data_IF_830898592359
#
_entry.id   IF_830898592359
#
_cell.length_a   1.000
_cell.length_b   1.000
_cell.length_c   1.000
_cell.angle_alpha   90.00
_cell.angle_beta   90.00
_cell.angle_gamma   90.00
#
_symmetry.space_group_name_H-M   'P 1'
#
loop_
_entity.id
_entity.type
_entity.pdbx_description
1 polymer ?
#
# COMPACT_ATOMS: atom_id res chain seq x y z
N UNK A 1 -54.74 -30.49 -21.71
CA UNK A 1 -53.71 -31.43 -21.42
C UNK A 1 -53.96 -32.44 -22.72
N UNK A 2 -53.25 -32.32 -23.72
CA UNK A 2 -53.61 -33.36 -24.65
C UNK A 2 -52.48 -34.51 -24.88
N UNK A 3 -52.30 -35.50 -25.17
CA UNK A 3 -51.44 -36.61 -25.09
C UNK A 3 -50.10 -36.35 -25.19
N UNK A 4 -49.94 -35.76 -26.30
CA UNK A 4 -48.28 -34.29 -26.46
C UNK A 4 -47.68 -33.68 -25.54
N UNK A 5 -49.03 -33.74 -24.61
CA UNK A 5 -47.77 -32.37 -23.13
C UNK A 5 -47.96 -33.57 -22.42
N UNK A 6 -48.53 -34.54 -22.25
CA UNK A 6 -48.08 -35.55 -20.97
C UNK A 6 -46.77 -36.30 -21.80
N UNK A 7 -46.27 -36.52 -22.49
CA UNK A 7 -45.23 -36.91 -23.02
C UNK A 7 -43.96 -36.18 -22.49
N UNK A 8 -44.28 -35.27 -22.88
CA UNK A 8 -43.21 -33.85 -23.20
C UNK A 8 -42.74 -33.73 -21.23
N UNK A 9 -43.85 -33.61 -20.94
CA UNK A 9 -43.48 -34.07 -19.42
C UNK A 9 -43.33 -34.93 -18.46
N UNK A 10 -43.48 -36.39 -18.98
CA UNK A 10 -42.41 -37.29 -18.66
C UNK A 10 -41.34 -37.57 -19.02
N UNK A 11 -41.34 -36.86 -20.01
CA UNK A 11 -39.61 -36.70 -20.57
C UNK A 11 -38.94 -35.63 -19.82
N UNK A 12 -39.31 -34.67 -19.36
CA UNK A 12 -39.04 -33.43 -18.64
C UNK A 12 -38.75 -34.04 -17.10
N UNK A 13 -39.88 -35.09 -16.71
CA UNK A 13 -39.22 -35.37 -15.48
C UNK A 13 -37.98 -36.87 -15.54
N UNK A 14 -37.98 -37.32 -16.25
CA UNK A 14 -36.61 -38.35 -16.35
C UNK A 14 -35.29 -37.46 -16.95
N UNK A 15 -35.49 -36.34 -17.49
CA UNK A 15 -34.74 -35.63 -17.19
C UNK A 15 -33.93 -34.86 -16.32
N UNK A 16 -35.09 -34.33 -15.46
CA UNK A 16 -34.32 -33.98 -14.15
C UNK A 16 -34.18 -34.62 -12.89
N UNK A 17 -34.74 -36.00 -12.91
CA UNK A 17 -34.71 -37.12 -12.18
C UNK A 17 -32.74 -37.52 -12.25
N UNK A 18 -32.45 -37.41 -13.74
CA UNK A 18 -31.05 -37.78 -14.10
C UNK A 18 -30.18 -37.12 -13.67
N UNK A 19 -30.47 -35.04 -13.81
CA UNK A 19 -29.63 -34.19 -13.61
C UNK A 19 -29.67 -34.03 -12.21
N UNK A 20 -30.23 -34.13 -11.18
CA UNK A 20 -30.54 -34.19 -9.57
C UNK A 20 -29.68 -35.46 -9.14
N UNK A 21 -29.76 -36.82 -10.07
CA UNK A 21 -29.49 -37.78 -9.69
C UNK A 21 -27.23 -37.17 -10.00
N UNK A 22 -27.39 -36.65 -10.86
CA UNK A 22 -25.59 -35.93 -11.33
C UNK A 22 -25.37 -34.75 -9.87
N UNK A 23 -26.29 -34.11 -10.11
CA UNK A 23 -26.17 -33.51 -9.14
C UNK A 23 -25.68 -34.03 -7.72
N UNK A 24 -26.53 -34.69 -7.10
CA UNK A 24 -26.43 -35.66 -5.53
C UNK A 24 -25.11 -36.46 -6.02
N UNK A 25 -24.36 -36.84 -6.42
CA UNK A 25 -23.34 -37.17 -6.81
C UNK A 25 -22.00 -36.36 -7.09
N UNK A 26 -22.05 -35.18 -7.54
CA UNK A 26 -21.13 -34.13 -7.36
C UNK A 26 -20.92 -33.75 -6.18
N UNK A 27 -21.95 -33.21 -5.52
CA UNK A 27 -21.94 -32.88 -4.08
C UNK A 27 -21.43 -34.29 -2.63
N UNK A 28 -21.67 -35.01 -3.59
CA UNK A 28 -20.58 -36.28 -2.23
C UNK A 28 -19.74 -36.52 -2.42
N UNK A 29 -18.93 -36.11 -3.69
CA UNK A 29 -17.63 -36.03 -4.03
C UNK A 29 -16.97 -34.93 -3.40
N UNK A 30 -17.53 -33.70 -3.29
CA UNK A 30 -17.09 -32.67 -2.66
C UNK A 30 -17.16 -32.45 -1.65
N UNK A 31 -18.29 -33.25 -0.87
CA UNK A 31 -18.31 -33.20 0.90
C UNK A 31 -17.49 -34.25 0.98
N UNK A 32 -17.34 -35.77 0.67
CA UNK A 32 -15.99 -36.32 1.11
C UNK A 32 -14.38 -35.85 0.89
N UNK A 33 -14.30 -34.89 0.07
CA UNK A 33 -13.25 -34.48 -0.02
C UNK A 33 -12.41 -33.31 0.98
N UNK A 34 -13.97 -32.98 1.71
CA UNK A 34 -13.91 -31.84 2.48
C UNK A 34 -13.99 -32.60 3.61
N UNK A 35 -14.27 -33.71 4.11
CA UNK A 35 -14.14 -34.49 5.14
C UNK A 35 -12.61 -34.91 5.20
N UNK A 36 -11.97 -35.78 4.11
CA UNK A 36 -10.44 -35.97 4.07
C UNK A 36 -9.73 -35.44 4.65
N UNK A 37 -10.15 -33.83 4.51
CA UNK A 37 -9.03 -32.65 5.11
C UNK A 37 -8.74 -33.03 6.65
N UNK A 38 -8.60 -33.80 7.27
CA UNK A 38 -8.10 -34.10 8.62
C UNK A 38 -7.57 -32.82 9.52
N UNK A 39 -7.99 -32.08 10.45
CA UNK A 39 -7.49 -31.14 11.46
C UNK A 39 -7.05 -29.65 10.62
N UNK A 40 -8.03 -28.50 10.96
CA UNK A 40 -7.49 -27.55 10.72
C UNK A 40 -6.89 -26.78 12.21
N UNK A 41 -5.77 -27.42 12.45
CA UNK A 41 -5.35 -26.62 13.85
C UNK A 41 -5.39 -25.58 14.07
N UNK A 42 -4.99 -24.30 13.30
CA UNK A 42 -5.07 -23.07 12.48
C UNK A 42 -6.14 -22.83 12.02
N UNK A 43 -7.50 -23.27 12.16
CA UNK A 43 -8.44 -22.59 11.51
C UNK A 43 -8.98 -23.01 10.15
N UNK A 44 -10.30 -22.60 9.53
CA UNK A 44 -10.41 -22.78 8.01
C UNK A 44 -9.96 -22.15 7.24
N UNK A 45 -8.95 -23.36 6.59
CA UNK A 45 -8.43 -22.42 4.93
C UNK A 45 -9.67 -22.07 4.13
N UNK A 46 -9.20 -20.50 4.01
CA UNK A 46 -10.22 -19.89 3.12
C UNK A 46 -10.58 -20.40 1.86
N UNK A 47 -10.30 -21.10 0.93
CA UNK A 47 -10.49 -22.06 0.03
C UNK A 47 -11.51 -23.04 0.38
N UNK A 48 -11.57 -23.99 1.79
CA UNK A 48 -12.32 -24.94 2.51
C UNK A 48 -13.78 -24.27 3.12
N UNK A 49 -13.21 -22.87 3.49
CA UNK A 49 -14.63 -22.05 3.69
C UNK A 49 -15.33 -21.56 2.39
N UNK A 50 -14.83 -21.37 1.15
CA UNK A 50 -15.49 -21.14 0.37
C UNK A 50 -16.39 -22.33 -0.60
N UNK A 51 -15.49 -23.55 -0.39
CA UNK A 51 -16.51 -24.93 -0.83
C UNK A 51 -17.88 -24.85 0.11
N UNK A 52 -16.97 -25.02 1.45
CA UNK A 52 -18.63 -24.99 2.50
C UNK A 52 -19.65 -23.79 1.99
N UNK A 53 -19.13 -22.69 1.84
CA UNK A 53 -20.37 -21.74 1.48
C UNK A 53 -20.91 -21.77 -0.01
N UNK A 54 -20.22 -22.55 -0.83
CA UNK A 54 -20.92 -22.77 -2.27
C UNK A 54 -21.80 -24.11 -1.79
N UNK A 55 -21.24 -24.81 -1.50
CA UNK A 55 -22.22 -26.17 -1.07
C UNK A 55 -23.36 -25.85 -0.06
N UNK A 56 -23.28 -24.94 0.72
CA UNK A 56 -24.38 -24.66 1.47
C UNK A 56 -25.46 -23.84 0.50
N UNK A 57 -24.72 -22.53 -0.29
CA UNK A 57 -25.95 -22.11 -1.47
C UNK A 57 -26.62 -22.98 -2.18
N UNK A 58 -25.53 -23.95 -2.70
CA UNK A 58 -26.76 -24.65 -3.48
C UNK A 58 -27.79 -26.15 -2.95
N UNK A 59 -27.21 -26.29 -1.77
CA UNK A 59 -28.03 -27.21 -0.71
C UNK A 59 -29.60 -25.95 -0.54
N UNK A 60 -29.57 -25.08 -0.18
CA UNK A 60 -30.91 -23.81 -0.16
C UNK A 60 -31.19 -23.69 -1.57
N UNK A 61 -30.88 -23.41 -2.37
CA UNK A 61 -31.63 -23.60 -4.29
C UNK A 61 -31.96 -24.90 -4.49
N UNK A 62 -31.95 -26.01 -4.09
CA UNK A 62 -32.69 -27.45 -3.96
C UNK A 62 -33.46 -27.58 -3.24
N UNK A 63 -33.52 -26.95 -2.32
CA UNK A 63 -34.53 -27.01 -1.25
C UNK A 63 -36.03 -25.95 -1.63
N UNK A 64 -35.24 -25.03 -2.18
CA UNK A 64 -36.23 -23.60 -3.11
C UNK A 64 -36.72 -24.40 -3.88
N UNK A 65 -35.93 -25.01 -5.04
CA UNK A 65 -36.39 -26.01 -6.79
C UNK A 65 -37.69 -26.80 -6.14
N UNK A 66 -37.60 -27.77 -4.81
CA UNK A 66 -38.25 -28.37 -4.33
C UNK A 66 -39.82 -28.08 -4.47
N UNK A 67 -39.69 -26.77 -3.78
CA UNK A 67 -40.54 -26.20 -3.53
C UNK A 67 -41.69 -25.09 -4.39
N UNK A 68 -41.21 -24.96 -5.48
CA UNK A 68 -40.90 -24.58 -6.80
C UNK A 68 -41.74 -25.27 -7.22
N UNK A 69 -41.20 -26.61 -7.85
CA UNK A 69 -42.37 -28.09 -8.18
C UNK A 69 -43.58 -28.21 -7.36
N UNK A 70 -42.89 -27.98 -6.04
CA UNK A 70 -44.55 -28.64 -5.24
C UNK A 70 -45.38 -27.28 -5.90
N UNK A 71 -45.47 -26.43 -6.15
CA UNK A 71 -46.12 -25.34 -6.52
C UNK A 71 -46.53 -24.56 -4.98
N UNK A 72 -45.64 -24.68 -4.04
CA UNK A 72 -45.81 -23.69 -2.69
C UNK A 72 -45.04 -22.35 -2.86
N UNK A 73 -45.74 -21.32 -1.83
CA UNK A 73 -45.32 -20.07 -2.22
C UNK A 73 -44.14 -20.02 -1.33
N UNK A 74 -42.89 -19.25 -2.21
CA UNK A 74 -41.64 -18.82 -1.86
C UNK A 74 -41.45 -17.91 -0.94
N UNK A 75 -42.24 -17.00 -0.99
CA UNK A 75 -41.92 -15.81 -0.27
C UNK A 75 -41.81 -15.60 1.43
N UNK A 76 -42.42 -16.64 2.21
CA UNK A 76 -42.06 -16.46 3.80
C UNK A 76 -41.08 -17.39 4.10
N UNK A 77 -40.31 -17.99 3.19
CA UNK A 77 -39.72 -19.36 3.64
C UNK A 77 -38.54 -18.69 4.12
N UNK A 78 -37.57 -19.50 5.02
CA UNK A 78 -36.21 -18.75 5.26
C UNK A 78 -35.42 -19.17 4.35
N UNK A 79 -35.39 -20.05 3.92
CA UNK A 79 -33.98 -20.96 2.78
C UNK A 79 -33.97 -19.84 1.65
N UNK A 80 -34.85 -18.56 1.84
CA UNK A 80 -34.65 -17.55 0.59
C UNK A 80 -33.64 -16.71 1.60
N UNK A 81 -33.78 -16.44 2.82
CA UNK A 81 -32.97 -15.58 3.38
C UNK A 81 -31.80 -16.00 3.95
N UNK A 82 -31.54 -17.53 3.70
CA UNK A 82 -30.30 -18.02 3.71
C UNK A 82 -28.98 -18.12 3.05
N UNK A 83 -30.22 -18.37 1.12
CA UNK A 83 -29.66 -18.37 -0.12
C UNK A 83 -29.09 -16.68 0.07
N UNK A 84 -29.71 -15.99 0.58
CA UNK A 84 -29.13 -14.59 0.29
C UNK A 84 -27.91 -14.54 1.40
N UNK A 85 -28.12 -14.67 1.96
CA UNK A 85 -27.34 -14.75 3.59
C UNK A 85 -25.55 -15.58 2.89
N UNK A 86 -25.91 -16.82 1.92
CA UNK A 86 -24.16 -17.73 1.39
C UNK A 86 -24.10 -16.77 0.11
N UNK A 87 -25.04 -15.99 -0.35
CA UNK A 87 -24.58 -15.28 -1.58
C UNK A 87 -23.65 -13.86 -1.05
N UNK A 88 -24.34 -13.27 -0.05
CA UNK A 88 -23.85 -12.23 0.57
C UNK A 88 -22.49 -12.56 0.82
N UNK A 89 -22.19 -13.63 1.61
CA UNK A 89 -21.09 -14.10 2.07
C UNK A 89 -19.90 -14.44 0.63
N UNK A 90 -20.18 -14.77 -0.84
CA UNK A 90 -19.99 -15.08 -1.94
C UNK A 90 -19.07 -13.51 -2.35
N UNK A 91 -20.01 -12.70 -2.45
CA UNK A 91 -19.52 -11.02 -2.47
C UNK A 91 -18.56 -10.52 -1.76
N UNK A 92 -18.44 -10.95 -0.85
CA UNK A 92 -17.60 -10.57 0.18
C UNK A 92 -16.28 -11.32 0.04
N UNK A 93 -15.97 -12.50 -0.21
CA UNK A 93 -15.11 -13.23 -0.11
C UNK A 93 -14.53 -12.78 -1.63
N UNK A 94 -15.11 -12.61 -3.27
CA UNK A 94 -14.68 -12.14 -4.28
C UNK A 94 -13.16 -11.29 -4.43
N UNK A 95 -13.31 -10.24 -3.47
CA UNK A 95 -12.06 -9.18 -3.52
C UNK A 95 -10.68 -9.85 -3.03
N UNK A 96 -11.24 -10.99 -1.71
CA UNK A 96 -9.95 -12.05 -1.02
C UNK A 96 -9.38 -12.89 -2.15
N UNK A 97 -10.32 -13.50 -2.80
CA UNK A 97 -10.25 -14.54 -3.85
C UNK A 97 -9.29 -13.89 -5.26
N UNK A 98 -9.28 -12.55 -5.62
CA UNK A 98 -8.39 -11.88 -6.29
C UNK A 98 -7.03 -11.48 -5.87
N UNK A 99 -6.87 -11.37 -4.43
CA UNK A 99 -5.69 -10.85 -4.17
C UNK A 99 -5.00 -12.13 -3.83
N UNK A 100 -5.82 -13.62 -4.18
CA UNK A 100 -5.39 -15.00 -3.69
C UNK A 100 -5.12 -15.46 -4.65
N UNK A 101 -5.53 -15.25 -5.60
CA UNK A 101 -5.75 -16.05 -7.01
C UNK A 101 -3.91 -16.18 -7.49
N UNK A 102 -2.98 -14.71 -7.54
CA UNK A 102 -1.58 -15.04 -7.63
C UNK A 102 -0.74 -15.86 -6.95
N UNK A 103 -1.44 -15.91 -5.47
CA UNK A 103 -0.28 -16.93 -5.16
C UNK A 103 -0.94 -18.36 -5.14
N UNK A 104 -2.30 -18.49 -5.24
CA UNK A 104 -2.94 -20.19 -5.78
C UNK A 104 -2.19 -20.61 -6.95
N UNK A 105 -2.39 -19.77 -7.96
CA UNK A 105 -1.61 -19.76 -9.84
C UNK A 105 -0.20 -20.25 -9.56
N UNK A 106 0.75 -19.63 -8.36
CA UNK A 106 2.28 -19.71 -8.38
C UNK A 106 2.39 -20.86 -7.43
N UNK A 107 1.12 -21.92 -6.28
CA UNK A 107 1.14 -23.13 -5.94
C UNK A 107 0.84 -24.05 -7.11
N UNK A 108 0.21 -23.40 -7.89
CA UNK A 108 -0.59 -24.55 -9.04
C UNK A 108 -0.04 -24.72 -9.99
N UNK A 109 1.07 -23.68 -10.53
CA UNK A 109 2.57 -24.32 -10.99
C UNK A 109 3.33 -24.75 -10.89
N UNK A 110 3.70 -24.40 -9.30
CA UNK A 110 4.75 -24.88 -9.05
C UNK A 110 4.20 -26.52 -8.44
N UNK A 111 2.84 -26.75 -8.41
CA UNK A 111 2.53 -28.29 -8.69
C UNK A 111 2.54 -28.92 -9.31
N UNK A 112 2.34 -28.46 -10.38
CA UNK A 112 1.99 -29.25 -11.83
C UNK A 112 3.52 -29.26 -12.82
N UNK A 113 4.47 -28.41 -11.80
CA UNK A 113 6.21 -28.46 -12.96
C UNK A 113 6.42 -28.97 -11.85
N UNK A 114 6.11 -29.30 -10.48
CA UNK A 114 6.90 -30.08 -9.84
C UNK A 114 6.97 -32.02 -10.40
N UNK A 115 5.34 -32.09 -11.03
CA UNK A 115 5.95 -33.91 -12.06
C UNK A 115 6.42 -33.57 -13.30
N UNK A 116 7.01 -32.32 -13.78
CA UNK A 116 8.25 -32.21 -15.13
C UNK A 116 9.52 -32.66 -14.10
N UNK A 117 9.76 -31.57 -13.31
CA UNK A 117 11.46 -31.66 -12.52
C UNK A 117 11.71 -32.45 -11.86
N UNK A 118 11.60 -33.98 -12.12
CA UNK A 118 12.64 -34.68 -10.48
C UNK A 118 13.98 -34.58 -11.33
N UNK A 119 14.17 -33.65 -11.90
CA UNK A 119 15.90 -33.92 -12.44
C UNK A 119 15.97 -32.13 -12.90
N UNK A 120 16.10 -31.33 -12.10
CA UNK A 120 16.74 -29.90 -12.82
C UNK A 120 16.71 -29.13 -12.11
N UNK A 121 17.32 -28.43 -11.34
CA UNK A 121 17.55 -27.20 -10.03
C UNK A 121 16.23 -26.06 -10.35
N UNK A 122 15.37 -25.97 -9.83
CA UNK A 122 14.61 -24.73 -9.99
C UNK A 122 15.19 -23.29 -10.47
N UNK A 123 14.65 -22.43 -11.62
CA UNK A 123 15.22 -21.72 -11.82
C UNK A 123 13.95 -20.36 -11.24
N UNK A 124 13.60 -21.06 -9.46
CA UNK A 124 12.59 -20.34 -8.61
C UNK A 124 13.21 -19.18 -7.58
N UNK A 125 13.32 -17.75 -8.39
CA UNK A 125 13.47 -17.04 -6.97
C UNK A 125 15.07 -16.48 -7.13
N UNK A 126 15.38 -15.45 -8.02
CA UNK A 126 16.26 -14.67 -8.20
C UNK A 126 16.08 -13.41 -7.03
N UNK A 127 15.58 -14.18 -5.78
CA UNK A 127 15.90 -12.98 -4.13
C UNK A 127 17.26 -13.71 -4.18
N UNK A 128 17.80 -12.64 -3.65
CA UNK A 128 19.40 -12.42 -3.07
C UNK A 128 19.06 -13.22 -1.94
N UNK A 129 19.59 -14.79 -1.44
CA UNK A 129 19.38 -14.55 0.27
C UNK A 129 20.42 -14.35 1.09
N UNK A 130 20.11 -13.32 1.38
CA UNK A 130 21.10 -11.97 2.39
C UNK A 130 21.91 -12.96 3.49
N UNK A 131 20.89 -13.93 3.63
CA UNK A 131 21.81 -14.85 4.73
C UNK A 131 22.82 -15.64 3.99
N UNK A 132 22.95 -15.51 2.63
CA UNK A 132 24.37 -16.22 1.87
C UNK A 132 25.51 -15.28 1.86
N UNK A 133 25.22 -13.67 2.20
CA UNK A 133 26.14 -12.63 1.73
C UNK A 133 27.05 -12.95 2.81
N UNK A 134 27.84 -13.95 3.22
CA UNK A 134 29.19 -13.61 4.26
C UNK A 134 29.77 -12.80 4.11
N UNK A 135 29.76 -11.66 4.59
CA UNK A 135 30.66 -10.02 4.83
C UNK A 135 31.58 -11.00 5.40
N UNK A 136 32.66 -11.28 5.17
CA UNK A 136 33.95 -11.66 5.79
C UNK A 136 34.40 -10.20 6.50
N UNK A 137 34.80 -10.23 7.56
CA UNK A 137 35.02 -8.66 8.32
C UNK A 137 36.52 -8.97 8.12
N UNK A 138 37.05 -8.47 6.81
CA UNK A 138 38.57 -8.57 6.55
C UNK A 138 39.24 -8.32 8.00
N UNK A 139 39.76 -8.83 8.74
CA UNK A 139 40.46 -9.26 9.77
C UNK A 139 42.22 -9.48 9.11
N UNK A 140 42.44 -8.20 8.50
CA UNK A 140 43.70 -8.91 8.46
C UNK A 140 44.83 -8.86 9.51
N UNK A 141 45.08 -10.59 9.75
CA UNK A 141 46.08 -10.84 10.24
C UNK A 141 47.59 -10.02 10.04
N UNK A 142 47.18 -9.24 11.28
CA UNK A 142 48.89 -8.31 11.10
C UNK A 142 50.36 -9.64 12.28
N UNK A 143 51.45 -10.29 11.02
CA UNK A 143 51.86 -10.55 12.16
C UNK A 143 52.51 -10.04 12.77
N UNK A 144 53.17 -10.40 13.85
CA UNK A 144 53.89 -9.59 14.52
C UNK A 144 55.21 -9.57 14.15
N UNK A 145 55.99 -9.07 13.71
CA UNK A 145 57.84 -9.02 14.11
C UNK A 145 58.03 -7.46 14.21
N UNK A 146 58.75 -7.64 15.21
CA UNK A 146 59.58 -6.52 15.99
C UNK A 146 60.71 -6.54 15.29
N UNK A 147 60.70 -5.21 14.91
CA UNK A 147 61.95 -4.22 15.08
C UNK A 147 62.08 -2.95 14.86
N UNK A 148 62.60 -2.07 15.20
CA UNK A 148 62.69 -1.07 15.55
C UNK A 148 63.47 -0.09 14.60
N UNK A 149 63.00 1.14 14.25
CA UNK A 149 63.61 2.62 14.34
C UNK A 149 63.06 3.77 13.95
N UNK A 150 63.30 4.73 14.41
CA UNK A 150 62.28 6.13 14.23
C UNK A 150 62.09 6.93 12.99
N UNK A 151 60.79 7.53 12.99
CA UNK A 151 60.52 8.70 12.52
C UNK A 151 59.86 9.21 10.87
N UNK A 152 58.48 9.32 11.00
CA UNK A 152 58.36 10.70 10.38
C UNK A 152 56.45 10.41 10.51
N UNK A 153 56.17 11.62 11.40
CA UNK A 153 54.71 11.47 11.84
C UNK A 153 54.01 12.39 10.30
N UNK A 154 53.36 11.63 9.35
CA UNK A 154 52.80 12.21 8.18
C UNK A 154 51.49 12.98 8.36
N UNK A 155 52.14 14.36 8.06
CA UNK A 155 50.89 14.81 8.07
C UNK A 155 49.60 14.73 7.41
N UNK A 156 48.70 14.24 7.76
CA UNK A 156 47.05 14.40 7.56
C UNK A 156 47.14 15.56 7.18
N UNK A 157 46.85 15.95 5.34
CA UNK A 157 45.92 16.91 5.07
C UNK A 157 44.51 16.97 5.60
N UNK A 158 44.06 18.19 6.10
CA UNK A 158 43.05 19.16 6.53
C UNK A 158 42.25 19.78 5.70
N UNK A 159 41.63 19.42 4.51
CA UNK A 159 40.31 20.04 3.84
C UNK A 159 40.00 21.62 4.90
N UNK A 160 40.41 22.82 4.09
CA UNK A 160 39.70 24.08 4.85
C UNK A 160 38.51 23.64 5.46
N UNK A 161 37.87 24.71 5.75
CA UNK A 161 36.30 24.41 6.50
C UNK A 161 35.92 25.63 5.86
N UNK A 162 35.44 25.69 4.21
CA UNK A 162 34.82 26.79 3.72
C UNK A 162 33.52 27.30 4.31
N UNK A 163 33.08 28.20 4.68
CA UNK A 163 31.79 28.44 5.17
C UNK A 163 31.13 28.79 4.33
N UNK A 164 29.78 28.88 4.46
CA UNK A 164 28.93 29.94 3.14
C UNK A 164 28.98 31.22 3.38
N UNK A 165 29.89 31.63 2.14
CA UNK A 165 29.35 32.99 1.84
C UNK A 165 28.06 33.40 1.28
N UNK A 166 27.52 34.31 2.13
CA UNK A 166 25.98 34.89 1.50
C UNK A 166 26.54 35.65 -0.01
N UNK A 167 26.37 34.91 -1.02
CA UNK A 167 26.29 36.14 -1.91
C UNK A 167 24.73 36.95 -1.90
N UNK A 168 25.33 37.71 -1.89
CA UNK A 168 24.58 39.10 -2.04
C UNK A 168 23.46 39.32 -3.48
N UNK A 169 22.96 38.27 -3.60
CA UNK A 169 22.37 38.36 -5.16
C UNK A 169 21.50 39.36 -5.06
N UNK A 170 21.56 40.11 -5.12
CA UNK A 170 20.44 41.69 -5.43
C UNK A 170 19.34 41.17 -4.90
N UNK A 171 19.18 41.55 -3.56
CA UNK A 171 17.52 41.38 -3.29
C UNK A 171 16.31 41.47 -4.15
N UNK A 172 15.84 40.23 -4.51
CA UNK A 172 14.64 40.62 -5.60
C UNK A 172 13.64 41.47 -5.04
N UNK A 173 14.09 42.28 -6.68
CA UNK A 173 13.54 43.82 -6.33
C UNK A 173 11.49 43.32 -6.67
N UNK A 174 11.15 43.97 -5.17
CA UNK A 174 9.41 43.71 -5.57
C UNK A 174 8.87 43.52 -6.38
N UNK A 175 9.20 44.11 -7.24
CA UNK A 175 8.68 44.29 -9.26
C UNK A 175 8.73 42.62 -8.99
N UNK A 176 9.65 42.22 -8.96
CA UNK A 176 10.32 40.64 -9.63
C UNK A 176 9.75 39.60 -9.00
N UNK A 177 9.33 40.17 -6.98
CA UNK A 177 8.16 39.49 -6.46
C UNK A 177 6.78 39.24 -7.09
N UNK A 178 6.14 40.66 -7.03
CA UNK A 178 4.62 40.90 -8.06
C UNK A 178 4.74 40.39 -9.53
N UNK A 179 5.71 40.16 -10.27
CA UNK A 179 6.10 39.43 -11.33
C UNK A 179 5.68 37.85 -11.19
N UNK A 180 6.43 37.00 -10.35
CA UNK A 180 6.41 36.09 -9.91
C UNK A 180 4.90 35.29 -9.50
N UNK A 181 4.30 36.64 -8.09
CA UNK A 181 3.42 36.10 -7.70
C UNK A 181 2.11 36.47 -9.07
N UNK A 182 1.95 37.26 -9.83
CA UNK A 182 1.12 37.34 -10.95
C UNK A 182 1.33 36.35 -11.82
N UNK A 183 2.22 35.10 -12.44
CA UNK A 183 2.31 34.18 -12.72
C UNK A 183 1.62 32.76 -11.88
N UNK A 184 1.92 32.74 -10.69
CA UNK A 184 1.17 32.01 -10.01
C UNK A 184 -0.21 32.80 -10.17
N UNK A 185 -0.75 33.16 -9.86
CA UNK A 185 -1.82 33.90 -10.17
C UNK A 185 -2.29 33.19 -11.18
N UNK A 186 -2.03 33.27 -12.35
CA UNK A 186 -2.36 32.93 -13.76
C UNK A 186 -1.96 31.47 -13.70
N UNK A 187 -1.37 30.49 -13.31
CA UNK A 187 -1.24 29.35 -12.95
C UNK A 187 -2.25 28.83 -11.94
N UNK A 188 -3.02 29.49 -11.38
CA UNK A 188 -3.93 29.09 -10.36
C UNK A 188 -4.53 27.97 -11.19
N UNK A 189 -5.59 26.83 -10.54
CA UNK A 189 -6.04 26.01 -10.66
C UNK A 189 -7.19 26.28 -12.08
N UNK A 190 -7.92 27.25 -11.10
CA UNK A 190 -9.05 27.73 -11.44
C UNK A 190 -8.85 28.57 -13.39
N UNK A 191 -8.10 29.46 -13.27
CA UNK A 191 -7.52 30.09 -14.77
C UNK A 191 -7.41 28.84 -15.55
N UNK A 192 -6.28 27.69 -15.24
CA UNK A 192 -5.57 27.06 -16.19
C UNK A 192 -7.07 25.98 -16.23
N UNK A 193 -8.34 25.81 -15.47
CA UNK A 193 -9.20 24.91 -15.73
C UNK A 193 -10.50 26.07 -16.59
N UNK A 194 -10.37 27.13 -16.81
CA UNK A 194 -10.62 28.12 -17.31
C UNK A 194 -10.30 27.94 -18.74
N UNK A 195 -9.01 28.08 -19.00
CA UNK A 195 -8.29 28.08 -19.84
C UNK A 195 -7.91 27.03 -20.92
N UNK A 196 -8.48 25.88 -20.04
CA UNK A 196 -8.57 24.21 -20.42
C UNK A 196 -9.97 24.17 -21.52
N UNK A 197 -11.03 24.47 -20.75
CA UNK A 197 -12.16 24.84 -21.69
C UNK A 197 -12.59 25.53 -22.79
N UNK A 198 -11.83 26.19 -22.65
CA UNK A 198 -11.47 27.36 -23.62
C UNK A 198 -10.50 26.71 -25.32
N UNK A 199 -10.12 25.61 -24.50
CA UNK A 199 -8.98 25.38 -25.72
C UNK A 199 -9.97 24.27 -26.59
N UNK A 200 -9.30 24.36 -27.45
CA UNK A 200 -10.25 22.67 -28.13
C UNK A 200 -8.79 21.68 -28.57
N UNK A 201 -7.73 22.18 -27.81
CA UNK A 201 -6.20 20.90 -27.31
C UNK A 201 -6.69 20.38 -26.67
N UNK A 202 -6.36 19.03 -27.49
CA UNK A 202 -6.83 17.11 -26.75
C UNK A 202 -6.02 17.30 -25.15
N UNK A 203 -6.87 16.68 -24.07
CA UNK A 203 -6.44 16.71 -22.84
C UNK A 203 -5.92 15.00 -22.69
N UNK A 204 -4.76 14.60 -22.12
CA UNK A 204 -4.40 13.26 -21.40
C UNK A 204 -4.72 13.29 -20.56
N UNK A 205 -5.95 11.96 -20.55
CA UNK A 205 -5.89 11.82 -19.24
C UNK A 205 -5.67 10.18 -18.74
N UNK A 206 -4.77 10.54 -17.45
CA UNK A 206 -4.21 9.95 -16.64
C UNK A 206 -4.73 9.85 -15.59
N UNK A 207 -4.00 8.24 -15.31
CA UNK A 207 -4.75 7.27 -13.78
C UNK A 207 -3.59 7.81 -12.69
N UNK A 208 -2.54 8.75 -12.95
CA UNK A 208 -1.67 9.42 -11.98
C UNK A 208 -1.78 10.90 -12.02
N UNK A 209 -1.45 11.79 -10.43
CA UNK A 209 -2.22 12.81 -10.41
C UNK A 209 -0.97 13.94 -11.46
N UNK A 210 -1.39 15.20 -11.62
CA UNK A 210 -0.75 16.38 -13.09
C UNK A 210 0.47 16.53 -12.45
N UNK A 211 0.57 16.79 -10.83
CA UNK A 211 1.44 17.89 -10.01
C UNK A 211 2.70 16.42 -10.15
N UNK A 212 2.38 15.06 -9.64
CA UNK A 212 3.13 14.54 -9.85
C UNK A 212 4.13 13.61 -11.09
N UNK A 213 3.16 13.86 -11.85
CA UNK A 213 3.71 13.35 -13.49
C UNK A 213 4.35 14.81 -14.03
N UNK A 214 3.67 15.96 -13.69
CA UNK A 214 5.03 17.10 -13.89
C UNK A 214 6.43 17.13 -13.53
N UNK A 215 6.40 16.82 -11.92
CA UNK A 215 7.61 16.86 -11.10
C UNK A 215 8.24 15.41 -11.45
N UNK A 216 7.99 14.27 -12.27
CA UNK A 216 8.51 13.22 -12.28
C UNK A 216 9.24 13.27 -13.82
N UNK A 217 8.49 14.37 -15.16
CA UNK A 217 8.54 14.55 -16.04
C UNK A 217 9.83 15.59 -15.86
N UNK A 218 9.95 16.52 -15.30
CA UNK A 218 10.71 17.79 -14.87
C UNK A 218 12.13 16.90 -14.40
N UNK A 219 12.38 16.37 -13.54
CA UNK A 219 13.26 14.55 -13.21
C UNK A 219 14.05 14.50 -14.56
N UNK A 220 13.01 13.95 -15.51
CA UNK A 220 13.82 13.11 -16.43
C UNK A 220 13.96 14.05 -17.32
N UNK A 221 13.90 14.62 -17.90
CA UNK A 221 14.49 16.12 -18.28
C UNK A 221 15.61 16.48 -17.82
N UNK A 222 16.20 16.55 -16.45
CA UNK A 222 16.95 16.97 -15.94
C UNK A 222 18.19 16.32 -16.15
N UNK A 223 17.47 14.73 -15.47
CA UNK A 223 18.48 13.79 -15.96
C UNK A 223 18.91 13.45 -17.20
N UNK A 224 18.28 13.80 -18.48
CA UNK A 224 18.90 13.44 -19.43
C UNK A 224 19.23 14.78 -20.13
N UNK A 225 19.16 15.40 -19.78
CA UNK A 225 19.67 16.79 -19.94
C UNK A 225 21.41 16.79 -19.13
N UNK A 226 21.81 16.30 -17.98
CA UNK A 226 22.72 16.18 -17.38
C UNK A 226 23.33 14.98 -17.30
N UNK A 227 22.89 14.04 -17.95
CA UNK A 227 22.83 12.31 -17.95
C UNK A 227 23.57 11.57 -16.57
N UNK A 228 22.71 12.19 -15.62
CA UNK A 228 23.08 11.94 -14.40
C UNK A 228 21.68 11.97 -13.65
N UNK A 229 22.09 10.74 -12.82
CA UNK A 229 20.71 10.64 -12.02
C UNK A 229 20.71 11.18 -10.77
N UNK A 230 19.19 12.04 -10.46
CA UNK A 230 19.78 12.58 -9.05
C UNK A 230 18.90 11.67 -8.14
N UNK A 231 19.87 11.65 -6.98
CA UNK A 231 20.02 10.81 -5.57
C UNK A 231 18.94 11.22 -4.72
N UNK A 232 17.84 10.79 -4.73
CA UNK A 232 16.62 11.27 -3.44
C UNK A 232 16.78 10.75 -1.93
N UNK A 233 16.82 11.93 -1.37
CA UNK A 233 17.01 11.75 0.20
C UNK A 233 15.62 11.07 0.36
N UNK A 234 15.72 10.58 2.37
CA UNK A 234 14.49 10.12 2.23
C UNK A 234 13.14 10.61 2.84
N UNK A 235 13.84 12.09 2.86
CA UNK A 235 12.53 13.22 3.09
C UNK A 235 12.06 13.14 2.22
N UNK A 236 12.45 13.77 0.28
CA UNK A 236 12.31 14.02 -0.78
C UNK A 236 10.85 12.62 -1.26
N UNK A 237 11.64 11.76 -0.94
CA UNK A 237 11.32 10.50 -1.47
C UNK A 237 9.81 10.62 -0.93
N UNK A 238 9.34 10.80 0.87
CA UNK A 238 8.36 10.55 1.46
C UNK A 238 7.27 11.95 0.80
N UNK A 239 7.85 12.90 0.82
CA UNK A 239 7.22 14.07 -0.37
C UNK A 239 6.50 13.41 -1.41
N UNK A 240 7.10 12.58 -2.26
CA UNK A 240 6.77 12.36 -3.81
C UNK A 240 5.46 11.45 -3.24
N UNK A 241 5.71 10.32 -2.48
CA UNK A 241 4.86 9.60 -1.50
C UNK A 241 3.58 10.23 -1.01
N UNK A 242 3.24 11.17 -0.79
CA UNK A 242 2.31 11.97 -0.53
C UNK A 242 1.88 12.97 -1.92
N UNK A 243 2.42 13.09 -2.37
CA UNK A 243 2.22 13.75 -3.88
C UNK A 243 1.03 12.82 -4.19
N UNK A 244 1.18 12.24 -4.74
CA UNK A 244 0.36 10.47 -4.76
C UNK A 244 -0.45 10.21 -3.91
N UNK A 245 -0.81 10.31 -2.86
CA UNK A 245 -1.91 10.27 -2.04
C UNK A 245 -2.86 11.34 -1.73
N UNK A 246 -2.05 12.77 -1.91
CA UNK A 246 -2.95 13.56 -0.71
C UNK A 246 -3.89 14.45 -2.17
N UNK A 247 -4.02 14.45 -3.54
CA UNK A 247 -4.36 15.24 -4.15
C UNK A 247 -5.53 15.45 -4.40
N UNK A 248 -6.56 14.41 -4.15
CA UNK A 248 -7.65 14.61 -4.24
C UNK A 248 -8.24 15.40 -3.36
N UNK A 249 -8.12 15.45 -2.29
CA UNK A 249 -8.69 16.43 -1.18
C UNK A 249 -7.84 18.05 -1.36
N UNK A 250 -6.44 18.58 -1.84
CA UNK A 250 -5.96 19.16 -1.83
C UNK A 250 -6.42 19.86 -3.13
N UNK A 251 -6.91 19.73 -4.24
CA UNK A 251 -7.28 19.97 -5.69
C UNK A 251 -8.48 20.75 -5.35
N UNK A 252 -9.45 19.72 -4.91
CA UNK A 252 -10.30 20.38 -4.27
C UNK A 252 -11.20 21.68 -3.83
N UNK A 253 -9.66 21.91 -2.38
CA UNK A 253 -9.46 22.97 -1.69
C UNK A 253 -8.95 24.02 -1.98
N UNK A 254 -8.05 23.66 -3.07
CA UNK A 254 -7.25 25.24 -3.87
C UNK A 254 -8.13 25.88 -4.68
N UNK A 255 -9.53 26.18 -4.82
CA UNK A 255 -10.29 27.53 -5.33
C UNK A 255 -10.08 28.60 -4.71
N UNK A 256 -9.39 28.85 -2.87
CA UNK A 256 -9.30 30.01 -2.73
C UNK A 256 -7.68 30.80 -2.63
N UNK A 257 -6.71 30.12 -3.48
CA UNK A 257 -5.63 30.89 -3.66
C UNK A 257 -5.66 32.62 -4.77
N UNK A 258 -6.40 31.77 -5.81
CA UNK A 258 -7.33 33.05 -6.46
C UNK A 258 -7.82 34.36 -6.18
N UNK A 259 -9.10 33.79 -5.21
CA UNK A 259 -9.73 34.68 -4.42
C UNK A 259 -9.21 35.48 -3.19
N UNK A 260 -7.99 35.38 -2.53
CA UNK A 260 -7.35 35.90 -1.42
C UNK A 260 -6.14 36.68 -2.11
N UNK A 261 -6.28 37.14 -3.17
CA UNK A 261 -5.48 38.35 -3.73
C UNK A 261 -6.10 39.69 -4.07
N UNK A 262 -5.56 40.76 -3.44
CA UNK A 262 -6.21 42.14 -3.89
C UNK A 262 -5.96 42.82 -5.40
N UNK A 263 -6.69 43.52 -6.25
CA UNK A 263 -6.34 43.84 -7.55
C UNK A 263 -4.95 44.38 -7.20
N UNK A 264 -4.27 44.91 -6.48
CA UNK A 264 -2.77 44.78 -6.55
C UNK A 264 -1.99 44.24 -6.39
N UNK A 265 -2.52 42.82 -6.28
CA UNK A 265 -1.49 41.54 -6.74
C UNK A 265 -0.72 41.75 -5.57
N UNK A 266 -1.29 41.81 -4.40
CA UNK A 266 -0.55 41.49 -3.02
C UNK A 266 -1.42 40.75 -2.08
N UNK A 267 -1.18 39.47 -1.86
CA UNK A 267 -1.69 38.21 -0.73
C UNK A 267 -2.27 39.21 0.42
N UNK A 268 -3.61 39.29 0.18
CA UNK A 268 -4.38 39.68 1.60
C UNK A 268 -3.76 39.12 3.29
N UNK A 269 -2.26 38.09 3.25
CA UNK A 269 -2.42 37.71 4.37
C UNK A 269 -0.95 38.07 4.57
N UNK A 270 -0.21 39.54 4.16
CA UNK A 270 1.00 39.96 4.39
C UNK A 270 0.35 41.35 5.89
N UNK A 271 -0.99 41.07 6.43
CA UNK A 271 -1.25 41.60 7.78
C UNK A 271 -0.86 40.51 8.77
N UNK A 272 0.07 40.54 9.83
CA UNK A 272 -0.08 39.61 10.66
C UNK A 272 -0.03 38.49 10.86
N UNK A 273 1.00 37.88 11.12
CA UNK A 273 1.13 36.76 12.57
C UNK A 273 -0.17 35.80 12.75
N UNK A 274 -0.55 34.67 11.86
CA UNK A 274 -1.38 33.89 12.30
C UNK A 274 -0.75 32.64 12.96
N UNK A 275 -0.89 33.02 14.11
CA UNK A 275 -0.91 32.10 15.52
C UNK A 275 -1.62 31.09 14.84
N UNK A 276 -1.63 29.87 14.63
CA UNK A 276 -2.17 28.85 14.87
C UNK A 276 -2.76 28.73 15.92
N UNK A 277 -4.43 28.71 16.07
CA UNK A 277 -5.09 28.59 17.22
C UNK A 277 -5.07 26.94 17.85
N UNK A 278 -4.43 26.93 18.51
CA UNK A 278 -4.61 25.90 19.38
C UNK A 278 -6.18 25.19 19.54
N UNK A 279 -6.59 24.25 19.20
CA UNK A 279 -7.70 24.01 19.38
C UNK A 279 -7.98 23.75 21.29
N UNK A 280 -9.03 24.30 21.98
CA UNK A 280 -8.94 23.95 23.21
C UNK A 280 -9.25 22.72 23.18
N UNK A 281 -8.61 21.94 23.80
CA UNK A 281 -8.61 20.76 24.22
C UNK A 281 -7.79 20.54 25.82
N UNK A 282 -8.39 20.47 26.70
CA UNK A 282 -8.38 20.78 28.18
C UNK A 282 -7.71 19.63 28.61
N UNK A 283 -6.14 19.97 29.24
CA UNK A 283 -5.06 18.74 29.26
C UNK A 283 -3.68 19.47 29.85
N UNK A 284 -3.73 19.53 31.15
CA UNK A 284 -2.37 19.10 31.84
C UNK A 284 -0.98 19.61 31.42
N UNK A 285 -0.70 20.89 31.69
CA UNK A 285 0.66 21.64 31.73
C UNK A 285 1.42 20.53 32.55
N UNK A 286 1.96 20.01 31.48
CA UNK A 286 3.69 19.29 32.35
C UNK A 286 4.84 19.48 31.23
N UNK A 287 5.02 20.55 31.62
CA UNK A 287 6.61 21.16 30.52
C UNK A 287 7.80 20.39 30.63
N UNK A 288 7.60 18.90 29.51
CA UNK A 288 8.71 18.95 29.39
C UNK A 288 10.37 19.50 28.93
N UNK A 289 10.91 19.54 30.15
CA UNK A 289 12.36 19.95 29.28
C UNK A 289 12.83 19.00 28.38
N UNK A 290 13.07 19.69 26.91
CA UNK A 290 13.87 18.74 26.04
C UNK A 290 15.09 18.81 26.90
N UNK A 291 15.46 17.49 27.44
CA UNK A 291 16.88 17.38 27.81
C UNK A 291 17.91 17.26 26.75
N UNK A 292 19.48 18.01 26.73
CA UNK A 292 19.99 18.52 26.35
C UNK A 292 20.75 16.66 25.87
N UNK A 293 21.34 16.31 24.95
CA UNK A 293 22.06 14.75 25.16
C UNK A 293 23.05 15.26 26.13
N UNK A 294 23.28 15.80 26.54
CA UNK A 294 24.41 15.64 27.72
C UNK A 294 23.73 14.87 28.83
N UNK A 295 22.70 15.53 29.31
CA UNK A 295 21.92 14.85 30.84
C UNK A 295 21.19 13.66 30.18
N UNK A 296 21.10 12.88 28.64
CA UNK A 296 20.06 11.92 28.45
C UNK A 296 21.78 10.63 28.99
N UNK A 297 23.01 11.25 28.58
CA UNK A 297 24.36 10.33 28.68
C UNK A 297 24.49 10.10 29.96
N UNK A 298 24.12 11.91 30.85
CA UNK A 298 24.73 11.41 32.37
C UNK A 298 23.17 9.86 33.44
N UNK A 299 21.93 10.48 32.61
CA UNK A 299 20.92 9.54 32.95
C UNK A 299 20.66 8.35 32.28
N UNK A 300 21.50 7.76 31.79
CA UNK A 300 21.74 6.40 31.08
C UNK A 300 22.84 5.79 31.96
N UNK A 301 24.08 5.97 32.30
CA UNK A 301 25.23 5.81 33.33
C UNK A 301 24.70 5.64 34.48
N UNK A 302 23.71 6.60 35.16
CA UNK A 302 22.73 6.06 36.66
C UNK A 302 21.68 4.96 36.84
N UNK A 303 21.62 4.86 35.37
CA UNK A 303 20.42 3.52 35.24
C UNK A 303 21.59 2.00 35.07
N UNK A 304 22.67 2.46 34.61
CA UNK A 304 23.72 0.99 34.81
C UNK A 304 23.83 0.42 36.13
N UNK A 305 24.41 1.65 36.78
CA UNK A 305 25.29 1.42 38.09
C UNK A 305 24.20 1.06 38.66
N UNK A 306 22.70 1.71 38.91
CA UNK A 306 21.67 1.13 39.88
C UNK A 306 21.33 -0.70 39.74
N UNK A 307 21.64 -0.93 38.15
CA UNK A 307 21.24 -1.95 37.56
C UNK A 307 22.38 -2.76 38.20
N UNK A 308 23.91 -2.54 38.43
CA UNK A 308 25.01 -3.31 39.07
C UNK A 308 24.75 -3.44 40.31
N UNK A 309 24.35 -2.68 40.88
CA UNK A 309 23.78 -2.63 42.73
C UNK A 309 22.76 -3.76 42.85
N UNK A 310 21.65 -3.69 41.95
CA UNK A 310 20.78 -4.52 41.95
C UNK A 310 20.61 -6.18 41.46
N UNK A 311 22.20 -6.43 41.23
CA UNK A 311 22.07 -7.86 40.47
C UNK A 311 23.52 -7.97 41.70
N UNK A 312 23.77 -7.42 42.42
CA UNK A 312 25.10 -8.00 43.96
C UNK A 312 23.86 -8.10 44.86
N UNK A 313 22.49 -7.24 45.22
CA UNK A 313 21.99 -7.72 46.16
C UNK A 313 20.95 -9.14 46.38
N UNK A 314 21.14 -9.68 45.34
CA UNK A 314 20.56 -11.13 44.62
C UNK A 314 21.54 -12.13 44.56
N UNK A 315 22.79 -11.74 45.24
CA UNK A 315 23.51 -13.14 45.27
C UNK A 315 23.87 -12.72 46.61
#
# INVERSE_FOLDING_TARGET
MTETEQDRFADLVIELESASAEAVRAFSKVVDRMEDTKEDKEGLSFLKLKNYEMTAYLGELTVLMSKMMKGESIATDNSVKHALKHRVYLEKMKPIEEKMKPQMEKLLNRSSNRNETVNGASKGNLRVRLDNMDVGDGEEEEEEEDDGEKSKEVKKYVAPRIRAVRYEEEDETPSKQQEKAKRRAMQSSLIMELKNQYSDAPEEIREISEKKYQYDREREKYEEENFTRIRQNKEQKRRSEQLGRAETLDDLLSFGDYMMRGEDGRALTEGKNRKRAASSGAGGNTKRHRKSQKERKKAAKGKKEGRKRAIRRRQ
#
